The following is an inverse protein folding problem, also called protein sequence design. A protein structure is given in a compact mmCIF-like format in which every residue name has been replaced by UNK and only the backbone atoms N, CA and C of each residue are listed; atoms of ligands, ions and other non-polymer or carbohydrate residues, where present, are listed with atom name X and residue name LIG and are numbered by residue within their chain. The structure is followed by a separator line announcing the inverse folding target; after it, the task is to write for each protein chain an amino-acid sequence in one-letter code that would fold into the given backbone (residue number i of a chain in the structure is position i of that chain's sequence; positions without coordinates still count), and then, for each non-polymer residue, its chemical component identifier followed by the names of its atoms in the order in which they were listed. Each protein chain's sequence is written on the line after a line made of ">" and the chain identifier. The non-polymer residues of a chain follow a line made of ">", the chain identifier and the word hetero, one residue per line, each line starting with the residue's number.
data_IF_041959338156
#
_entry.id   IF_041959338156
#
_cell.length_a   1.000
_cell.length_b   1.000
_cell.length_c   1.000
_cell.angle_alpha   90.00
_cell.angle_beta   90.00
_cell.angle_gamma   90.00
#
_symmetry.space_group_name_H-M   'P 1'
#
loop_
_entity.id
_entity.type
_entity.pdbx_description
1 polymer ?
#
# COMPACT_ATOMS: atom_id res chain seq x y z
N UNK A 1 1.50 -22.08 13.20
CA UNK A 1 1.91 -20.75 13.30
C UNK A 1 0.75 -19.38 12.96
N UNK A 2 0.44 -19.25 13.98
CA UNK A 2 -0.31 -17.93 14.26
C UNK A 2 0.30 -16.66 14.20
N UNK A 3 0.72 -16.30 12.69
CA UNK A 3 1.00 -15.08 12.63
C UNK A 3 0.80 -14.24 13.27
N UNK A 4 1.13 -13.25 14.36
CA UNK A 4 0.13 -12.34 15.08
C UNK A 4 0.08 -10.80 14.26
N UNK A 5 -1.20 -11.02 13.72
CA UNK A 5 -1.82 -10.09 12.39
C UNK A 5 -1.83 -8.48 12.92
N UNK A 6 -0.64 -7.84 13.03
CA UNK A 6 -0.67 -6.40 13.34
C UNK A 6 -1.19 -5.90 12.03
N UNK A 7 -2.43 -6.03 11.86
CA UNK A 7 -2.94 -4.67 11.12
C UNK A 7 -2.30 -3.12 10.86
N UNK A 8 -2.59 -3.00 12.06
CA UNK A 8 -1.74 -1.46 12.25
C UNK A 8 -0.57 -1.45 11.55
N UNK A 9 0.44 -2.11 12.08
CA UNK A 9 1.86 -2.52 11.46
C UNK A 9 1.97 -2.42 9.46
N UNK A 10 0.86 -3.03 9.31
CA UNK A 10 0.76 -3.13 8.05
C UNK A 10 0.33 -2.27 7.44
N UNK A 11 -0.64 -1.52 7.44
CA UNK A 11 -1.18 -0.27 7.11
C UNK A 11 -0.22 1.10 7.23
N UNK A 12 0.39 1.38 8.17
CA UNK A 12 1.57 1.90 8.61
C UNK A 12 2.81 1.77 7.65
N UNK A 13 3.21 0.48 6.73
CA UNK A 13 4.35 0.15 5.88
C UNK A 13 3.64 0.36 4.67
N UNK A 14 1.96 -0.15 4.53
CA UNK A 14 2.42 -0.24 3.12
C UNK A 14 0.66 -0.18 2.64
N UNK A 15 -0.21 0.82 3.51
CA UNK A 15 -1.28 1.87 3.52
C UNK A 15 -1.02 3.14 2.38
N UNK A 16 -2.02 3.57 1.98
CA UNK A 16 -2.30 4.20 0.90
C UNK A 16 -1.38 5.51 1.33
N UNK A 17 -1.53 6.39 2.70
CA UNK A 17 -0.62 7.51 2.67
C UNK A 17 1.11 7.24 3.17
N UNK A 18 1.38 5.87 3.14
CA UNK A 18 2.80 5.95 3.65
C UNK A 18 3.47 6.08 1.88
N UNK A 19 2.47 5.51 0.81
CA UNK A 19 2.82 5.35 -0.79
C UNK A 19 2.59 6.53 -1.30
N UNK A 20 1.68 7.72 -0.95
CA UNK A 20 1.75 9.02 -1.50
C UNK A 20 2.98 9.89 -0.65
N UNK A 21 3.40 9.58 0.54
CA UNK A 21 4.21 10.04 1.32
C UNK A 21 5.50 10.71 0.45
N UNK A 22 6.30 9.13 -0.49
CA UNK A 22 7.00 9.36 -1.32
C UNK A 22 7.28 8.96 -2.80
N UNK A 23 7.94 9.66 -3.56
CA UNK A 23 8.09 9.91 -5.11
C UNK A 23 7.66 8.39 -5.66
N UNK A 24 8.89 7.74 -5.01
CA UNK A 24 8.53 6.07 -4.96
C UNK A 24 6.94 5.46 -5.09
N UNK A 25 6.55 5.65 -3.95
CA UNK A 25 5.18 5.18 -3.68
C UNK A 25 4.17 5.41 -4.50
N UNK A 26 4.60 6.96 -4.72
CA UNK A 26 3.34 7.28 -5.89
C UNK A 26 3.50 6.89 -7.26
N UNK A 27 4.54 6.61 -7.34
CA UNK A 27 4.81 5.73 -8.56
C UNK A 27 4.13 4.44 -8.74
N UNK A 28 4.66 3.81 -7.57
CA UNK A 28 3.29 2.46 -7.60
C UNK A 28 2.40 2.62 -7.79
N UNK A 29 1.62 3.69 -6.83
CA UNK A 29 0.11 3.76 -7.42
C UNK A 29 -0.34 4.21 -8.59
N UNK A 30 0.18 5.06 -9.26
CA UNK A 30 -0.02 5.78 -10.95
C UNK A 30 -0.04 3.86 -11.47
N UNK A 31 1.39 3.33 -11.30
CA UNK A 31 0.81 1.47 -12.08
C UNK A 31 -0.37 0.75 -11.75
N UNK A 32 -0.37 0.90 -10.52
CA UNK A 32 -1.51 0.08 -10.19
C UNK A 32 -3.06 0.98 -10.33
N UNK A 33 -3.20 2.04 -10.80
CA UNK A 33 -4.46 2.54 -11.42
C UNK A 33 -4.38 2.25 -12.93
N UNK A 34 -2.83 2.77 -13.89
CA UNK A 34 -3.02 2.07 -15.14
C UNK A 34 -3.47 0.88 -15.20
N UNK A 35 -2.89 -0.06 -14.64
CA UNK A 35 -3.61 -1.90 -14.33
C UNK A 35 -5.03 -1.67 -14.04
N UNK A 36 -5.76 -0.85 -13.16
CA UNK A 36 -7.32 -0.96 -13.29
C UNK A 36 -6.97 -2.23 -12.32
N UNK A 37 -6.44 -1.73 -11.39
CA UNK A 37 -6.69 -2.62 -9.62
C UNK A 37 -7.90 -2.24 -8.74
N UNK A 38 -8.76 -2.73 -8.69
CA UNK A 38 -9.79 -2.53 -7.72
C UNK A 38 -9.25 -2.13 -6.16
N UNK A 39 -8.13 -2.64 -5.89
CA UNK A 39 -7.93 -2.35 -4.78
C UNK A 39 -6.36 -1.68 -5.32
N UNK A 40 -6.14 -0.15 -4.67
CA UNK A 40 -4.47 -0.13 -4.87
C UNK A 40 -3.42 -0.49 -4.05
N UNK A 41 -4.42 -0.64 -2.56
CA UNK A 41 -3.34 -0.96 -1.07
C UNK A 41 -3.94 -2.18 -0.62
N UNK A 42 -3.13 -2.12 0.97
CA UNK A 42 -3.71 -2.85 1.59
C UNK A 42 -4.58 -2.18 3.02
#
# INVERSE_FOLDING_TARGET
>A
MITHLKTRKRKRRHGFLTRMRLKGGRKVLNKRRRKGRHKLTV
#
